data_IF_306284334929
#
_entry.id   IF_306284334929
#
_cell.length_a   1.000
_cell.length_b   1.000
_cell.length_c   1.000
_cell.angle_alpha   90.00
_cell.angle_beta   90.00
_cell.angle_gamma   90.00
#
_symmetry.space_group_name_H-M   'P 1'
#
loop_
_entity.id
_entity.type
_entity.pdbx_description
1 polymer ?
#
# COMPACT_ATOMS: atom_id res chain seq x y z
N UNK A 1 -30.21 -20.32 -74.56
CA UNK A 1 -29.17 -19.34 -74.38
C UNK A 1 -28.96 -19.63 -72.86
N UNK A 2 -28.06 -20.29 -71.85
CA UNK A 2 -28.62 -20.73 -70.66
C UNK A 2 -27.62 -19.53 -69.67
N UNK A 3 -27.84 -19.00 -69.12
CA UNK A 3 -27.05 -17.86 -68.31
C UNK A 3 -26.62 -18.65 -67.19
N UNK A 4 -25.32 -18.84 -66.75
CA UNK A 4 -24.73 -19.69 -65.88
C UNK A 4 -24.49 -18.84 -64.68
N UNK A 5 -25.43 -18.39 -63.57
CA UNK A 5 -24.77 -17.64 -62.05
C UNK A 5 -23.98 -18.05 -61.30
N UNK A 6 -23.01 -17.53 -61.31
CA UNK A 6 -22.11 -18.15 -59.92
C UNK A 6 -22.09 -17.30 -58.66
N UNK A 7 -22.73 -18.24 -57.75
CA UNK A 7 -22.67 -18.15 -56.90
C UNK A 7 -21.32 -17.99 -55.79
N UNK A 8 -21.02 -16.97 -55.33
CA UNK A 8 -19.74 -16.57 -54.52
C UNK A 8 -20.25 -17.15 -52.70
N UNK A 9 -19.46 -17.73 -52.12
CA UNK A 9 -19.89 -18.28 -50.78
C UNK A 9 -18.82 -16.57 -49.97
N UNK A 10 -19.58 -16.32 -49.24
CA UNK A 10 -18.70 -15.81 -48.56
C UNK A 10 -18.33 -16.17 -47.30
N UNK A 11 -16.83 -16.18 -47.59
CA UNK A 11 -16.20 -16.48 -46.29
C UNK A 11 -16.30 -15.32 -45.09
N UNK A 12 -17.39 -15.66 -43.80
CA UNK A 12 -17.24 -14.58 -42.87
C UNK A 12 -15.96 -15.68 -42.17
N UNK A 13 -15.31 -14.25 -41.97
CA UNK A 13 -13.86 -14.21 -40.95
C UNK A 13 -13.95 -14.26 -39.64
N UNK A 14 -14.62 -14.88 -38.81
CA UNK A 14 -14.56 -14.28 -37.21
C UNK A 14 -13.25 -14.34 -36.42
N UNK A 15 -13.21 -12.57 -36.55
CA UNK A 15 -11.80 -12.33 -35.26
C UNK A 15 -12.62 -12.98 -34.39
N UNK A 16 -12.13 -13.62 -33.27
CA UNK A 16 -11.83 -14.17 -32.20
C UNK A 16 -11.17 -12.82 -31.18
N UNK A 17 -11.31 -12.01 -30.76
CA UNK A 17 -10.76 -11.24 -30.18
C UNK A 17 -10.20 -11.95 -29.11
N UNK A 18 -9.46 -12.33 -28.28
CA UNK A 18 -8.61 -12.79 -27.63
C UNK A 18 -8.19 -11.65 -26.31
N UNK A 19 -9.15 -11.54 -25.47
CA UNK A 19 -9.14 -10.85 -24.52
C UNK A 19 -7.71 -11.74 -23.50
N UNK A 20 -6.84 -10.64 -23.92
CA UNK A 20 -5.19 -10.53 -23.37
C UNK A 20 -5.92 -10.01 -21.86
N UNK A 21 -6.07 -11.63 -21.12
CA UNK A 21 -6.21 -11.18 -19.37
C UNK A 21 -4.58 -10.88 -19.29
N UNK A 22 -3.73 -9.91 -18.75
CA UNK A 22 -2.88 -9.32 -18.26
C UNK A 22 -2.41 -10.00 -17.62
N UNK A 23 -1.93 -10.69 -17.27
CA UNK A 23 -1.19 -11.97 -15.97
C UNK A 23 -1.23 -10.63 -14.49
N UNK A 24 -1.83 -11.74 -13.56
CA UNK A 24 -1.69 -10.51 -12.47
C UNK A 24 -0.38 -10.94 -11.83
N UNK A 25 0.71 -10.13 -11.74
CA UNK A 25 2.15 -10.37 -10.87
C UNK A 25 1.36 -10.87 -9.64
N UNK A 26 2.61 -12.39 -9.54
CA UNK A 26 2.40 -12.94 -8.10
C UNK A 26 3.15 -11.62 -6.86
N UNK A 27 2.13 -11.73 -5.86
CA UNK A 27 2.42 -10.75 -4.79
C UNK A 27 3.77 -10.96 -3.98
N UNK A 28 4.78 -11.72 -4.43
CA UNK A 28 5.77 -11.90 -3.69
C UNK A 28 7.06 -10.71 -4.88
N UNK A 29 6.31 -11.35 -6.29
CA UNK A 29 7.71 -10.62 -7.29
C UNK A 29 6.59 -9.21 -7.11
N UNK A 30 5.63 -8.72 -6.73
CA UNK A 30 5.43 -7.43 -6.84
C UNK A 30 5.98 -6.35 -5.95
N UNK A 31 6.26 -7.08 -4.51
CA UNK A 31 6.76 -6.47 -3.35
C UNK A 31 8.58 -6.36 -3.93
N UNK A 32 9.03 -7.16 -4.46
CA UNK A 32 10.49 -7.76 -4.66
C UNK A 32 11.01 -6.20 -6.26
N UNK A 33 9.59 -5.62 -6.62
CA UNK A 33 10.10 -5.44 -7.94
C UNK A 33 9.85 -3.92 -7.12
N UNK A 34 8.76 -3.63 -6.71
CA UNK A 34 8.47 -2.27 -5.81
C UNK A 34 9.43 -1.81 -4.84
N UNK A 35 9.80 -2.68 -4.25
CA UNK A 35 11.70 -2.41 -3.51
C UNK A 35 12.60 -2.20 -3.91
N UNK A 36 12.97 -3.21 -4.88
CA UNK A 36 14.09 -2.83 -5.69
C UNK A 36 14.00 -1.61 -6.84
N UNK A 37 13.01 -0.79 -7.28
CA UNK A 37 12.87 0.13 -7.78
C UNK A 37 13.07 1.51 -6.73
N UNK A 38 12.24 1.07 -5.81
CA UNK A 38 12.55 2.16 -5.17
C UNK A 38 13.69 2.54 -4.04
N UNK A 39 14.71 1.63 -3.84
CA UNK A 39 16.44 1.32 -3.80
C UNK A 39 16.71 1.84 -5.08
N UNK A 40 16.30 1.71 -6.06
CA UNK A 40 17.66 2.51 -7.11
C UNK A 40 17.23 3.43 -7.58
N UNK A 41 16.20 4.33 -7.16
CA UNK A 41 15.94 5.33 -7.48
C UNK A 41 16.30 6.15 -6.23
N UNK A 42 16.18 5.66 -4.63
CA UNK A 42 17.15 6.53 -3.73
C UNK A 42 18.41 6.47 -3.97
N UNK A 43 19.55 5.32 -4.44
CA UNK A 43 20.41 5.19 -4.68
C UNK A 43 21.41 6.34 -5.46
N UNK A 44 20.16 6.45 -6.67
CA UNK A 44 20.52 7.91 -7.55
C UNK A 44 20.14 9.20 -6.98
N UNK A 45 19.21 9.49 -6.19
CA UNK A 45 19.10 10.60 -6.23
C UNK A 45 19.29 11.52 -4.82
N UNK A 46 20.26 12.39 -5.05
CA UNK A 46 21.17 13.06 -4.22
C UNK A 46 20.21 13.33 -3.17
N UNK A 47 19.27 14.01 -3.80
CA UNK A 47 18.35 14.82 -3.03
C UNK A 47 17.14 14.48 -2.07
N UNK A 48 17.30 13.14 -2.30
CA UNK A 48 15.95 12.27 -1.66
C UNK A 48 17.07 11.61 -0.40
N UNK A 49 18.27 11.43 -0.95
CA UNK A 49 18.91 10.90 0.14
C UNK A 49 19.49 11.81 1.26
N UNK A 50 19.34 13.36 1.08
CA UNK A 50 19.63 14.21 1.85
C UNK A 50 18.36 14.81 2.49
N UNK A 51 17.55 13.73 2.42
CA UNK A 51 16.07 14.07 3.06
C UNK A 51 15.23 15.85 2.24
N UNK A 52 15.04 15.32 0.65
CA UNK A 52 14.48 16.30 0.16
C UNK A 52 12.72 15.62 0.47
N UNK A 53 12.06 16.28 1.60
CA UNK A 53 10.36 15.55 1.43
C UNK A 53 9.49 15.34 0.11
N UNK A 54 9.90 16.68 -0.52
CA UNK A 54 8.73 17.05 -1.45
C UNK A 54 8.90 15.71 -2.50
N UNK A 55 10.22 15.22 -2.73
CA UNK A 55 10.88 14.35 -3.81
C UNK A 55 10.59 12.89 -3.23
N UNK A 56 10.71 12.79 -1.99
CA UNK A 56 10.20 11.67 -1.28
C UNK A 56 8.91 11.11 -1.17
N UNK A 57 8.10 12.16 -0.77
CA UNK A 57 6.76 11.90 -0.68
C UNK A 57 6.28 11.64 -3.04
N UNK A 58 6.43 12.22 -3.90
CA UNK A 58 6.32 11.67 -4.83
C UNK A 58 6.72 10.91 -5.29
N UNK A 59 8.32 10.69 -5.00
CA UNK A 59 8.59 8.92 -5.16
C UNK A 59 7.62 8.17 -4.50
N UNK A 60 6.82 8.01 -3.38
CA UNK A 60 6.03 7.24 -2.90
C UNK A 60 4.82 7.21 -3.16
N UNK A 61 4.42 8.23 -3.41
CA UNK A 61 3.11 8.42 -4.19
C UNK A 61 2.98 7.67 -5.93
N UNK A 62 4.21 7.44 -6.27
CA UNK A 62 4.11 7.16 -7.55
C UNK A 62 4.58 5.86 -7.67
N UNK A 63 4.99 4.97 -7.02
CA UNK A 63 6.02 4.07 -6.77
C UNK A 63 5.37 2.90 -5.59
N UNK A 64 5.04 3.17 -4.61
CA UNK A 64 4.32 2.84 -3.48
C UNK A 64 3.17 2.78 -3.23
N UNK A 65 1.99 3.98 -3.19
CA UNK A 65 0.60 3.98 -2.96
C UNK A 65 -0.32 2.99 -3.66
N UNK A 66 0.11 2.87 -5.18
CA UNK A 66 -0.62 1.81 -5.64
C UNK A 66 -1.17 0.75 -5.64
N UNK A 67 0.35 0.32 -4.78
CA UNK A 67 0.14 -1.09 -4.08
C UNK A 67 -0.71 -1.52 -2.79
N UNK A 68 -1.37 -0.20 -2.40
CA UNK A 68 -1.61 -0.33 -1.03
C UNK A 68 -3.37 -0.29 -1.03
N UNK A 69 -4.22 -1.11 -0.65
CA UNK A 69 -5.84 -0.86 0.01
C UNK A 69 -6.19 -0.22 1.09
N UNK A 70 -5.70 1.33 0.97
CA UNK A 70 -5.87 2.10 2.03
C UNK A 70 -7.70 2.34 2.94
N UNK A 71 -8.18 1.91 1.72
CA UNK A 71 -9.73 1.18 2.42
C UNK A 71 -10.03 0.92 3.39
N UNK A 72 -8.98 -0.46 3.16
CA UNK A 72 -9.09 -1.33 3.92
C UNK A 72 -8.00 -1.73 5.26
N UNK A 73 -7.26 -1.12 4.71
CA UNK A 73 -6.74 -0.33 5.88
C UNK A 73 -7.15 0.66 6.89
N UNK A 74 -8.01 1.36 6.54
CA UNK A 74 -8.68 1.95 7.22
C UNK A 74 -9.68 1.70 8.34
N UNK A 75 -10.23 0.70 7.46
CA UNK A 75 -11.43 0.10 7.76
C UNK A 75 -11.44 -0.94 9.29
N UNK A 76 -10.18 -1.65 8.72
CA UNK A 76 -9.12 -2.22 9.95
C UNK A 76 -9.15 -1.55 11.17
N UNK A 77 -8.05 -0.31 11.13
CA UNK A 77 -8.01 0.73 12.19
C UNK A 77 -9.25 0.99 12.85
N UNK A 78 -9.92 1.83 12.07
CA UNK A 78 -11.33 1.74 12.56
C UNK A 78 -12.46 1.21 13.39
N UNK A 79 -12.14 -0.06 12.41
CA UNK A 79 -12.72 -0.91 13.42
C UNK A 79 -14.39 -1.46 13.38
N UNK A 80 -14.64 -1.57 14.54
CA UNK A 80 -16.49 -1.87 14.94
C UNK A 80 -17.15 -0.36 14.32
N UNK A 81 -16.34 0.77 14.87
CA UNK A 81 -17.21 2.04 13.61
C UNK A 81 -17.42 2.50 11.99
N UNK A 82 -16.18 1.32 11.66
CA UNK A 82 -16.94 1.73 10.38
C UNK A 82 -18.29 1.56 10.20
N UNK A 83 -19.15 0.40 10.14
CA UNK A 83 -20.15 0.30 10.15
C UNK A 83 -20.97 1.52 10.54
N UNK A 84 -20.67 2.47 11.02
CA UNK A 84 -21.68 3.86 11.78
C UNK A 84 -21.23 4.85 10.77
N UNK A 85 -20.06 4.81 10.10
CA UNK A 85 -19.35 5.64 9.42
C UNK A 85 -20.48 6.63 8.22
N UNK A 86 -20.76 7.73 7.77
CA UNK A 86 -21.08 7.80 6.49
C UNK A 86 -20.19 7.57 5.35
N UNK A 87 -20.67 7.84 4.11
CA UNK A 87 -19.33 7.74 2.85
C UNK A 87 -18.72 8.54 2.92
N UNK A 88 -19.72 9.64 3.32
CA UNK A 88 -18.07 10.91 3.52
C UNK A 88 -17.44 10.95 4.34
N UNK A 89 -17.87 10.37 5.59
CA UNK A 89 -16.90 10.19 6.96
C UNK A 89 -15.57 9.12 6.80
N UNK A 90 -16.15 7.77 5.75
CA UNK A 90 -15.39 7.22 5.18
C UNK A 90 -14.25 7.38 3.96
N UNK A 91 -14.34 8.45 3.18
CA UNK A 91 -13.97 9.01 2.44
C UNK A 91 -12.76 9.83 3.11
N UNK A 92 -12.93 10.76 3.93
CA UNK A 92 -12.58 11.31 4.86
C UNK A 92 -11.29 10.79 5.47
N UNK A 93 -11.66 9.56 6.27
CA UNK A 93 -10.72 8.91 7.32
C UNK A 93 -9.69 8.46 6.36
N UNK A 94 -10.10 7.41 4.97
CA UNK A 94 -9.05 7.24 4.29
C UNK A 94 -8.04 8.32 3.82
N UNK A 95 -8.62 9.19 3.09
CA UNK A 95 -7.76 10.28 3.01
C UNK A 95 -6.86 10.69 4.10
N UNK A 96 -7.42 10.98 5.44
CA UNK A 96 -6.62 11.82 6.39
C UNK A 96 -5.57 10.88 7.24
N UNK A 97 -6.24 9.44 7.07
CA UNK A 97 -5.16 8.12 7.58
C UNK A 97 -4.25 7.66 6.59
N UNK A 98 -4.28 7.91 5.55
CA UNK A 98 -3.13 7.54 4.50
C UNK A 98 -1.74 8.96 4.35
N UNK A 99 -2.55 10.02 4.71
CA UNK A 99 -1.92 11.25 4.37
C UNK A 99 -0.88 11.32 5.89
N UNK A 100 -1.54 10.59 6.94
CA UNK A 100 -0.62 10.36 8.70
C UNK A 100 0.06 9.37 8.11
N UNK A 101 -0.09 8.21 7.83
CA UNK A 101 1.24 7.08 7.28
C UNK A 101 1.89 7.45 6.56
N UNK A 102 1.36 8.37 5.32
CA UNK A 102 2.89 9.02 4.44
C UNK A 102 3.68 9.41 5.31
N UNK A 103 3.39 10.70 5.96
CA UNK A 103 4.20 11.33 6.52
C UNK A 103 4.81 10.85 8.13
N UNK A 104 4.45 9.97 8.50
CA UNK A 104 4.84 8.95 9.70
C UNK A 104 6.32 8.12 9.59
N UNK A 105 5.97 7.70 7.99
CA UNK A 105 7.12 6.74 7.68
C UNK A 105 7.59 6.90 6.30
N UNK A 106 7.41 8.44 5.80
CA UNK A 106 8.56 8.36 4.48
C UNK A 106 9.64 8.86 5.22
N UNK A 107 10.00 8.75 6.58
CA UNK A 107 11.49 9.11 7.44
C UNK A 107 12.14 7.85 6.83
N UNK A 108 11.83 6.84 6.39
CA UNK A 108 12.64 5.64 6.40
C UNK A 108 13.34 5.12 5.18
N UNK A 109 13.20 6.34 4.31
CA UNK A 109 13.71 6.46 3.25
C UNK A 109 15.07 7.39 2.99
N UNK A 110 14.78 8.08 4.12
CA UNK A 110 16.02 8.94 4.33
C UNK A 110 17.15 8.53 5.00
N UNK A 111 16.91 7.25 5.55
CA UNK A 111 18.00 6.77 6.85
C UNK A 111 18.23 5.20 5.98
N UNK A 112 17.92 5.33 4.53
CA UNK A 112 18.29 3.73 3.74
C UNK A 112 20.30 4.30 3.60
N UNK A 113 20.65 2.94 3.18
CA UNK A 113 22.37 3.14 3.36
C UNK A 113 22.57 2.09 2.70
N UNK A 114 22.79 0.90 3.38
CA UNK A 114 23.37 -0.31 2.56
C UNK A 114 22.60 -1.61 3.05
N UNK A 115 21.67 -1.77 3.52
CA UNK A 115 20.62 -2.53 3.58
C UNK A 115 20.57 -3.30 2.87
N UNK A 116 20.34 -4.62 2.68
CA UNK A 116 19.99 -5.46 2.19
C UNK A 116 18.49 -6.24 2.23
N UNK A 117 17.65 -6.88 1.56
CA UNK A 117 16.10 -6.99 1.55
C UNK A 117 16.21 -8.46 1.12
N UNK A 118 15.81 -9.50 2.01
CA UNK A 118 15.66 -10.83 1.97
C UNK A 118 14.59 -11.28 1.74
N UNK A 119 14.10 -11.71 0.59
CA UNK A 119 12.92 -12.52 0.63
C UNK A 119 12.88 -13.72 1.01
N UNK A 120 11.38 -13.44 1.68
CA UNK A 120 11.12 -15.40 2.34
C UNK A 120 10.21 -16.22 0.98
N UNK A 121 10.28 -17.64 1.65
CA UNK A 121 9.08 -18.11 0.94
C UNK A 121 7.51 -17.73 0.89
N UNK A 122 6.85 -17.33 -0.02
CA UNK A 122 5.43 -16.95 -0.23
C UNK A 122 4.36 -17.33 1.02
N UNK A 123 3.87 -17.24 1.47
CA UNK A 123 2.42 -17.66 2.01
C UNK A 123 1.51 -17.54 0.97
N UNK A 124 0.22 -17.88 1.40
CA UNK A 124 -1.19 -17.88 0.54
C UNK A 124 -1.92 -19.01 0.95
N UNK A 125 -2.99 -18.03 1.37
CA UNK A 125 -4.20 -18.64 1.62
C UNK A 125 -4.75 -19.94 0.68
N UNK A 126 -5.61 -20.85 0.86
CA UNK A 126 -6.17 -21.87 0.42
C UNK A 126 -7.00 -21.61 -0.76
N UNK A 127 -7.56 -20.10 -0.55
CA UNK A 127 -8.46 -19.76 -1.83
C UNK A 127 -7.37 -18.81 -3.06
N UNK A 128 -6.39 -18.40 -2.16
CA UNK A 128 -5.48 -17.67 -3.24
C UNK A 128 -5.91 -16.32 -3.48
N UNK A 129 -6.57 -15.55 -2.29
CA UNK A 129 -7.06 -14.16 -2.42
C UNK A 129 -6.42 -13.52 -1.42
N UNK A 130 -5.56 -14.07 -0.70
CA UNK A 130 -4.61 -13.55 0.53
C UNK A 130 -3.62 -13.88 0.71
N UNK A 131 -2.48 -13.41 0.27
CA UNK A 131 -1.11 -13.35 0.81
C UNK A 131 -0.29 -12.83 1.98
N UNK A 132 1.21 -13.21 2.59
CA UNK A 132 1.73 -13.03 3.39
C UNK A 132 2.97 -12.94 2.37
N UNK A 133 3.56 -11.77 2.30
CA UNK A 133 4.88 -11.95 1.52
C UNK A 133 5.38 -11.35 2.81
N UNK A 134 6.32 -12.12 3.25
CA UNK A 134 7.73 -11.92 4.15
C UNK A 134 8.93 -11.31 3.61
N UNK A 135 9.73 -10.19 3.97
CA UNK A 135 11.11 -10.05 3.80
C UNK A 135 11.61 -9.68 5.49
N UNK A 136 13.30 -9.58 5.05
CA UNK A 136 13.91 -9.10 6.13
C UNK A 136 14.95 -8.01 6.03
N UNK A 137 14.71 -7.28 6.57
CA UNK A 137 15.67 -6.07 6.06
C UNK A 137 17.34 -6.33 7.12
N UNK A 138 18.27 -6.68 6.36
CA UNK A 138 19.96 -7.43 6.94
C UNK A 138 20.29 -5.29 6.74
N UNK A 139 21.02 -4.88 8.13
CA UNK A 139 22.15 -3.90 8.05
C UNK A 139 23.13 -4.69 8.83
N UNK A 140 24.29 -4.71 8.23
CA UNK A 140 25.39 -4.52 8.65
C UNK A 140 25.84 -4.03 10.29
N UNK A 141 26.15 -5.00 11.37
CA UNK A 141 26.21 -4.58 12.40
C UNK A 141 25.21 -4.42 13.38
N UNK A 142 23.82 -4.71 12.99
CA UNK A 142 22.59 -4.48 13.61
C UNK A 142 21.89 -5.79 13.26
N UNK A 143 20.36 -6.11 14.45
CA UNK A 143 19.50 -6.87 14.35
C UNK A 143 19.01 -7.10 13.03
N UNK A 144 19.07 -8.16 12.03
CA UNK A 144 17.83 -8.17 11.18
C UNK A 144 16.31 -8.00 11.63
N UNK A 145 15.96 -6.89 10.45
CA UNK A 145 14.32 -6.70 10.89
C UNK A 145 13.25 -7.49 10.21
N UNK A 146 12.72 -8.19 10.68
CA UNK A 146 11.45 -9.23 9.66
C UNK A 146 10.28 -8.01 9.46
N UNK A 147 10.00 -8.08 7.83
CA UNK A 147 8.79 -7.14 8.07
C UNK A 147 7.80 -8.26 6.66
N UNK A 148 6.69 -8.25 7.30
CA UNK A 148 5.38 -8.79 6.37
C UNK A 148 4.94 -8.05 5.78
N UNK A 149 4.36 -8.12 4.71
CA UNK A 149 3.06 -7.39 4.13
C UNK A 149 1.98 -8.54 3.99
N UNK A 150 1.03 -7.98 4.33
CA UNK A 150 -0.36 -8.21 4.49
C UNK A 150 -0.92 -8.37 3.03
N UNK A 151 -1.31 -8.93 2.40
CA UNK A 151 -2.17 -8.58 0.85
C UNK A 151 -3.07 -9.20 0.67
N UNK A 152 -3.70 -8.69 -0.22
CA UNK A 152 -5.05 -9.15 -0.91
C UNK A 152 -5.28 -9.11 -2.61
N UNK A 153 -5.64 -10.00 -3.01
CA UNK A 153 -6.14 -9.87 -4.10
C UNK A 153 -7.21 -8.99 -4.79
N UNK A 154 -6.88 -7.97 -5.37
CA UNK A 154 -8.04 -7.02 -6.23
C UNK A 154 -8.33 -7.36 -7.61
N UNK A 155 -9.27 -5.86 -7.97
CA UNK A 155 -9.29 -6.53 -9.45
C UNK A 155 -8.10 -6.23 -10.61
N UNK A 156 -7.71 -4.90 -10.04
CA UNK A 156 -6.45 -4.60 -10.68
C UNK A 156 -5.09 -5.11 -10.15
N UNK A 157 -5.02 -6.36 -9.43
CA UNK A 157 -3.69 -6.80 -8.92
C UNK A 157 -3.85 -6.62 -7.27
N UNK A 158 -2.47 -7.52 -6.95
CA UNK A 158 -2.35 -7.27 -5.27
C UNK A 158 -2.47 -6.04 -4.99
N UNK A 159 -2.42 -5.80 -3.53
CA UNK A 159 -2.66 -4.77 -2.43
C UNK A 159 -2.46 -5.07 -1.15
N UNK A 160 -1.21 -4.29 -0.94
CA UNK A 160 -1.09 -4.06 0.60
C UNK A 160 -2.36 -3.81 1.59
N UNK A 161 -2.56 -4.68 2.40
CA UNK A 161 -3.70 -4.28 3.63
C UNK A 161 -3.04 -3.61 4.88
N UNK A 162 -2.07 -4.01 5.41
CA UNK A 162 -0.73 -4.04 6.73
C UNK A 162 0.27 -4.49 6.45
N UNK A 163 1.27 -4.23 7.28
CA UNK A 163 2.58 -4.04 7.30
C UNK A 163 2.78 -4.19 8.53
N UNK A 164 3.38 -5.20 8.98
CA UNK A 164 3.74 -5.96 9.78
C UNK A 164 5.61 -5.57 10.33
N UNK A 165 6.08 -4.76 10.98
CA UNK A 165 7.36 -4.76 11.43
C UNK A 165 8.13 -5.64 12.94
N UNK A 166 9.00 -6.38 12.95
CA UNK A 166 9.02 -7.04 14.32
C UNK A 166 7.75 -7.68 14.61
N UNK A 167 6.88 -8.72 14.42
CA UNK A 167 5.48 -8.59 14.58
C UNK A 167 4.12 -7.87 14.82
N UNK A 168 4.96 -6.61 15.06
CA UNK A 168 3.93 -5.14 15.21
C UNK A 168 3.13 -4.60 13.73
N UNK A 169 1.98 -5.00 13.88
CA UNK A 169 1.04 -4.54 12.43
C UNK A 169 0.90 -2.89 12.71
N UNK A 170 1.32 -2.10 12.04
CA UNK A 170 0.81 -0.99 11.69
C UNK A 170 -0.34 -0.27 11.59
N UNK A 171 -1.18 -1.27 11.06
CA UNK A 171 -2.40 -0.81 11.20
C UNK A 171 -3.27 -1.10 12.38
N UNK A 172 -3.17 -1.97 12.86
CA UNK A 172 -3.90 -2.52 14.37
C UNK A 172 -2.83 -1.81 15.21
N UNK A 173 -2.02 -1.14 15.51
CA UNK A 173 -1.58 -0.13 16.34
C UNK A 173 -2.44 0.69 17.02
N UNK A 174 -3.20 1.41 15.63
CA UNK A 174 -3.75 2.23 15.53
C UNK A 174 -5.57 2.58 16.27
N UNK A 175 -5.89 0.86 16.01
CA UNK A 175 -6.92 0.54 16.59
C UNK A 175 -7.29 1.03 18.27
N UNK A 176 -6.60 0.43 19.34
CA UNK A 176 -6.95 1.36 20.20
C UNK A 176 -6.93 2.99 20.28
N UNK A 177 -6.42 3.83 20.17
CA UNK A 177 -6.42 5.12 20.05
C UNK A 177 -7.12 6.06 19.32
N UNK A 178 -7.83 4.97 18.27
CA UNK A 178 -8.96 5.48 17.31
C UNK A 178 -10.08 5.12 17.92
N UNK A 179 -10.40 3.80 18.63
CA UNK A 179 -11.52 3.75 19.35
C UNK A 179 -11.76 4.20 20.19
N UNK A 180 -10.70 5.05 21.00
CA UNK A 180 -10.98 6.11 22.20
C UNK A 180 -11.33 7.62 21.53
N UNK A 181 -10.32 7.75 20.35
CA UNK A 181 -11.01 9.26 20.10
C UNK A 181 -12.29 9.23 19.55
N UNK A 182 -13.11 8.06 18.86
CA UNK A 182 -14.09 8.02 18.29
C UNK A 182 -15.26 7.97 20.01
N UNK A 183 -15.05 7.31 20.79
CA UNK A 183 -15.74 7.54 22.19
C UNK A 183 -15.81 8.58 22.34
N UNK A 184 -15.01 9.60 22.34
CA UNK A 184 -14.82 11.37 22.98
C UNK A 184 -15.41 11.69 22.58
N UNK A 185 -15.67 11.98 21.09
CA UNK A 185 -15.50 12.79 20.17
C UNK A 185 -16.24 12.48 18.68
N UNK A 186 -16.56 11.04 18.63
CA UNK A 186 -17.24 10.28 17.61
C UNK A 186 -16.39 10.67 16.63
N UNK A 187 -17.07 10.09 15.15
CA UNK A 187 -15.83 9.78 13.65
C UNK A 187 -15.36 11.11 13.56
N UNK A 188 -16.02 12.05 13.78
CA UNK A 188 -15.89 13.44 13.33
C UNK A 188 -14.72 13.77 14.00
N UNK A 189 -14.45 13.69 15.44
CA UNK A 189 -13.86 14.00 16.15
C UNK A 189 -12.27 13.05 15.98
N UNK A 190 -12.86 12.32 15.35
CA UNK A 190 -10.91 11.45 15.12
C UNK A 190 -10.48 12.07 13.66
N UNK A 191 -11.55 12.64 12.76
CA UNK A 191 -11.83 12.93 11.47
C UNK A 191 -10.42 14.20 11.82
N UNK A 192 -11.38 14.97 12.54
CA UNK A 192 -10.28 16.38 13.40
C UNK A 192 -9.18 16.06 13.51
N UNK A 193 -8.82 15.13 14.56
CA UNK A 193 -7.64 14.95 15.42
C UNK A 193 -6.27 14.18 14.15
N UNK A 194 -6.90 13.54 13.12
CA UNK A 194 -6.53 13.45 11.90
C UNK A 194 -5.83 14.72 11.00
N UNK A 195 -6.67 15.12 11.18
CA UNK A 195 -6.19 16.19 10.11
C UNK A 195 -5.65 16.81 10.76
N UNK A 196 -5.92 17.47 12.16
CA UNK A 196 -4.86 18.57 12.99
C UNK A 196 -3.41 17.59 12.84
N UNK A 197 -3.19 17.05 13.13
CA UNK A 197 -1.91 16.21 12.62
C UNK A 197 -1.28 15.93 11.39
N UNK A 198 -1.87 15.98 10.82
CA UNK A 198 -1.57 16.31 8.99
C UNK A 198 -0.79 17.77 8.80
N UNK A 199 -2.20 18.55 9.20
CA UNK A 199 -1.52 20.38 9.18
C UNK A 199 -0.12 20.50 10.05
N UNK A 200 -0.37 20.62 11.14
CA UNK A 200 0.67 20.23 12.35
C UNK A 200 1.75 19.86 12.27
N UNK A 201 1.96 18.45 11.29
CA UNK A 201 3.38 17.79 10.59
C UNK A 201 3.80 18.24 9.50
N UNK A 202 3.45 19.59 9.06
CA UNK A 202 3.97 20.17 8.73
C UNK A 202 4.98 21.15 8.90
N UNK A 203 5.05 21.68 10.17
CA UNK A 203 5.90 21.90 11.29
C UNK A 203 6.83 21.49 12.29
N UNK A 204 7.30 19.85 12.35
CA UNK A 204 8.15 19.72 13.76
C UNK A 204 7.86 18.53 14.00
N UNK A 205 8.95 17.64 13.94
CA UNK A 205 8.91 16.82 14.92
C UNK A 205 7.66 15.46 15.64
N UNK A 206 7.44 14.88 15.01
CA UNK A 206 6.49 14.44 16.52
C UNK A 206 7.20 12.88 16.54
N UNK A 207 8.27 12.36 17.43
CA UNK A 207 9.12 11.14 17.92
C UNK A 207 9.23 11.29 19.34
N UNK A 208 8.20 11.42 19.93
CA UNK A 208 8.32 10.83 21.64
C UNK A 208 7.17 10.81 22.57
N UNK A 209 6.06 9.60 21.65
CA UNK A 209 5.35 9.28 22.66
C UNK A 209 4.69 7.94 22.32
N UNK A 210 5.30 6.85 22.35
CA UNK A 210 4.62 5.30 22.37
C UNK A 210 5.96 4.22 22.85
N UNK A 211 7.12 4.35 23.35
CA UNK A 211 8.11 3.48 23.73
C UNK A 211 8.00 3.76 25.39
N UNK A 212 7.32 2.88 25.96
CA UNK A 212 6.63 2.88 27.38
C UNK A 212 6.47 1.24 27.72
#
# INVERSE_FOLDING_TARGET
MKVLQKMIPGALMFCALGAAHAEVIAPDELIKNTVQEVIAIIKQDKSIQAGDQKKIIALVDAKVLPHFDFARMTQLAVGKYWRTATPEQKQTLIMEFRDMLVRTYTKVFTVYRDQTIEMKPLRMDAGGTEATVQTVINKPGSQAIPVNYEMEKAADGWKVFDISIEGVSMVMSYRGTFASQIQDGGIDGLIKTLSDKNAGSAGGDMHKADAK
#
